data_IF_826985332660
#
_entry.id   IF_826985332660
#
_cell.length_a   1.000
_cell.length_b   1.000
_cell.length_c   1.000
_cell.angle_alpha   90.00
_cell.angle_beta   90.00
_cell.angle_gamma   90.00
#
_symmetry.space_group_name_H-M   'P 1'
#
loop_
_entity.id
_entity.type
_entity.pdbx_description
1 polymer ?
#
# COMPACT_ATOMS: atom_id res chain seq x y z
N UNK A 1 -5.95 27.72 -0.87
CA UNK A 1 -7.10 26.98 0.40
C UNK A 1 -7.72 25.57 -0.41
N UNK A 2 -6.82 24.33 -0.07
CA UNK A 2 -6.21 23.60 0.34
C UNK A 2 -5.03 22.65 0.16
N UNK A 3 -4.08 23.12 -0.97
CA UNK A 3 -3.20 22.49 -1.44
C UNK A 3 -2.34 21.32 -1.06
N UNK A 4 -2.44 21.17 0.18
CA UNK A 4 -1.79 20.49 1.03
C UNK A 4 -2.68 18.84 0.71
N UNK A 5 -3.89 18.88 1.15
CA UNK A 5 -5.07 18.12 0.86
C UNK A 5 -4.84 17.42 -0.72
N UNK A 6 -4.96 18.14 -1.22
CA UNK A 6 -5.13 17.48 -3.07
C UNK A 6 -3.42 16.78 -3.08
N UNK A 7 -2.10 17.96 -2.94
CA UNK A 7 -0.78 17.00 -2.86
C UNK A 7 -0.97 15.25 -2.40
N UNK A 8 -1.57 15.21 -0.70
CA UNK A 8 -1.79 13.91 -0.11
C UNK A 8 -2.84 13.09 -1.12
N UNK A 9 -3.70 13.87 -1.74
CA UNK A 9 -4.57 12.34 -2.45
C UNK A 9 -3.70 12.35 -3.47
N UNK A 10 -2.89 13.32 -4.64
CA UNK A 10 -2.25 12.63 -5.54
C UNK A 10 -1.06 11.75 -5.15
N UNK A 11 -0.41 12.05 -4.73
CA UNK A 11 1.28 11.14 -3.77
C UNK A 11 0.37 9.80 -3.32
N UNK A 12 -1.06 9.71 -2.30
CA UNK A 12 -0.93 8.56 -2.10
C UNK A 12 -2.23 7.57 -3.07
N UNK A 13 -2.24 8.36 -4.45
CA UNK A 13 -2.93 7.41 -5.37
C UNK A 13 -1.76 7.36 -6.64
N UNK A 14 -0.43 8.04 -6.43
CA UNK A 14 0.78 7.23 -6.79
C UNK A 14 1.19 5.82 -6.40
N UNK A 15 0.99 4.83 -7.16
CA UNK A 15 1.23 3.76 -6.80
C UNK A 15 2.97 3.60 -6.14
N UNK A 16 3.68 4.54 -5.93
CA UNK A 16 4.92 4.38 -5.89
C UNK A 16 5.57 5.46 -4.99
N UNK A 17 4.46 6.39 -3.91
CA UNK A 17 4.67 7.02 -2.75
C UNK A 17 4.41 5.89 -1.79
N UNK A 18 5.40 5.01 -1.31
CA UNK A 18 5.30 4.57 0.02
C UNK A 18 4.56 5.96 1.30
N UNK A 19 3.45 5.39 2.32
CA UNK A 19 3.33 6.21 3.20
C UNK A 19 4.19 6.52 4.25
N UNK A 20 5.37 5.92 4.37
CA UNK A 20 6.79 6.43 4.81
C UNK A 20 6.88 7.87 4.30
N UNK A 21 6.89 7.76 3.09
CA UNK A 21 7.25 9.45 2.37
C UNK A 21 6.39 10.60 2.24
N UNK A 22 5.52 10.73 2.58
CA UNK A 22 4.38 11.37 2.80
C UNK A 22 4.36 11.51 4.64
N UNK A 23 4.82 10.78 5.33
CA UNK A 23 4.95 10.76 6.88
C UNK A 23 6.47 11.53 7.01
N UNK A 24 7.28 11.45 6.16
CA UNK A 24 8.40 12.51 6.08
C UNK A 24 7.84 13.99 5.69
N UNK A 25 7.34 14.25 4.61
CA UNK A 25 7.12 15.28 3.75
C UNK A 25 5.91 16.16 4.54
N UNK A 26 4.66 15.69 5.34
CA UNK A 26 3.81 16.21 5.89
C UNK A 26 3.67 15.52 7.66
N UNK A 27 4.61 14.77 8.17
CA UNK A 27 4.16 13.91 9.08
C UNK A 27 3.09 13.17 9.55
N UNK A 28 2.44 12.96 8.40
CA UNK A 28 0.98 12.12 8.63
C UNK A 28 1.54 10.81 9.11
N UNK A 29 0.90 10.16 9.62
CA UNK A 29 0.98 8.51 9.65
C UNK A 29 -0.16 7.85 8.76
N UNK A 30 -0.09 6.14 7.94
CA UNK A 30 -1.29 6.24 7.54
C UNK A 30 -2.53 5.97 7.52
N UNK A 31 -2.68 6.27 8.69
CA UNK A 31 -3.90 6.26 9.24
C UNK A 31 -5.19 7.81 9.17
N UNK A 32 -4.09 8.59 9.18
CA UNK A 32 -4.28 10.01 8.91
C UNK A 32 -4.63 10.15 7.51
N UNK A 33 -3.79 9.75 6.49
CA UNK A 33 -4.07 9.67 5.12
C UNK A 33 -5.42 9.11 4.28
N UNK A 34 -5.67 7.79 5.28
CA UNK A 34 -6.81 6.82 5.23
C UNK A 34 -7.78 7.46 5.44
N UNK A 35 -8.00 8.58 6.49
CA UNK A 35 -9.29 9.67 6.72
C UNK A 35 -9.51 10.38 6.03
N UNK A 36 -8.22 11.04 5.60
CA UNK A 36 -8.23 11.85 4.46
C UNK A 36 -8.77 11.61 2.90
N UNK A 37 -8.25 10.21 2.44
CA UNK A 37 -8.90 9.75 1.09
C UNK A 37 -10.14 9.55 1.66
N UNK A 38 -10.77 8.92 2.41
CA UNK A 38 -12.23 8.32 3.23
C UNK A 38 -13.40 9.74 2.95
N UNK A 39 -12.92 10.88 3.57
CA UNK A 39 -13.75 12.20 3.41
C UNK A 39 -13.66 12.62 2.08
N UNK A 40 -12.40 12.59 1.49
CA UNK A 40 -12.29 13.22 0.53
C UNK A 40 -13.01 11.88 -1.30
N UNK A 41 -12.84 11.12 -0.84
CA UNK A 41 -12.70 10.60 -2.07
C UNK A 41 -14.37 9.70 -1.88
N UNK A 42 -15.07 9.43 -3.30
CA UNK A 42 -16.44 8.49 -3.06
C UNK A 42 -16.02 7.26 -2.60
N UNK A 43 -16.60 6.27 -1.95
CA UNK A 43 -16.46 5.20 -1.60
C UNK A 43 -16.39 3.96 -2.80
N UNK A 44 -16.68 4.25 -3.86
CA UNK A 44 -16.58 3.24 -5.12
C UNK A 44 -14.73 3.96 -5.50
N UNK A 45 -14.38 5.18 -5.32
CA UNK A 45 -12.89 5.41 -5.65
C UNK A 45 -12.31 5.13 -4.26
N UNK A 46 -12.53 5.17 -3.32
CA UNK A 46 -11.85 4.63 -2.27
C UNK A 46 -11.15 3.27 -2.33
N UNK A 47 -12.53 2.26 -2.82
CA UNK A 47 -12.24 0.67 -2.45
C UNK A 47 -11.74 0.63 -3.81
N UNK A 48 -11.27 0.68 -4.80
CA UNK A 48 -9.96 1.20 -5.85
C UNK A 48 -8.67 1.28 -5.70
N UNK A 49 -8.90 2.51 -4.68
CA UNK A 49 -7.45 2.70 -4.07
C UNK A 49 -7.23 2.10 -2.82
N UNK A 50 -7.70 1.17 -2.27
CA UNK A 50 -7.53 0.31 -1.17
C UNK A 50 -7.37 -0.86 -1.94
N UNK A 51 -7.62 -1.37 -2.97
CA UNK A 51 -7.61 -2.55 -3.50
C UNK A 51 -5.64 -2.10 -3.88
N UNK A 52 -5.38 -0.88 -5.08
CA UNK A 52 -4.16 -0.83 -5.06
C UNK A 52 -3.28 -1.10 -3.91
N UNK A 53 -3.98 -0.59 -2.84
CA UNK A 53 -2.61 -0.15 -1.57
C UNK A 53 -2.74 -1.72 -1.00
N UNK A 54 -3.53 -2.30 -0.68
CA UNK A 54 -3.42 -4.00 -0.38
C UNK A 54 -2.78 -4.97 -1.32
N UNK A 55 -2.38 -4.36 -2.37
CA UNK A 55 -2.30 -5.44 -3.43
C UNK A 55 -0.88 -6.42 -3.42
N UNK A 56 0.02 -5.38 -2.23
CA UNK A 56 1.20 -6.48 -2.13
C UNK A 56 1.17 -7.11 -0.93
N UNK A 57 0.71 -8.19 -1.14
CA UNK A 57 1.14 -9.11 -0.45
C UNK A 57 2.31 -10.05 -1.00
N UNK A 58 3.20 -9.56 0.10
CA UNK A 58 4.55 -9.91 0.25
C UNK A 58 4.29 -11.89 -0.36
N UNK A 59 4.90 -12.33 -1.20
CA UNK A 59 4.92 -13.19 -2.10
C UNK A 59 5.54 -14.71 -0.93
N UNK A 60 5.75 -14.34 0.48
CA UNK A 60 6.50 -15.01 1.23
C UNK A 60 5.83 -14.90 2.53
N UNK A 61 4.59 -15.91 2.76
CA UNK A 61 4.08 -16.13 4.40
C UNK A 61 3.78 -17.62 4.10
N UNK A 62 4.73 -18.55 3.78
CA UNK A 62 4.98 -20.16 4.53
C UNK A 62 6.73 -20.70 4.18
N UNK A 63 7.41 -20.34 4.60
CA UNK A 63 8.71 -21.27 4.65
C UNK A 63 8.14 -22.63 5.63
N UNK A 64 7.58 -23.95 4.77
CA UNK A 64 7.84 -24.96 5.26
C UNK A 64 8.22 -26.21 3.80
N UNK A 65 9.47 -26.74 4.06
CA UNK A 65 9.91 -27.70 3.70
C UNK A 65 9.92 -28.10 2.15
N UNK A 66 11.00 -27.45 1.65
CA UNK A 66 11.77 -28.12 0.41
C UNK A 66 11.79 -29.55 0.85
N UNK A 67 11.08 -30.50 0.12
CA UNK A 67 11.17 -32.12 0.01
C UNK A 67 12.26 -31.97 -1.03
N UNK A 68 13.21 -32.13 -0.59
CA UNK A 68 14.25 -32.34 -1.54
C UNK A 68 14.44 -33.49 -2.41
N UNK A 69 14.18 -33.48 -3.96
CA UNK A 69 14.14 -34.38 -5.12
C UNK A 69 15.14 -34.94 -4.74
N UNK A 70 15.12 -36.52 -4.29
CA UNK A 70 16.38 -37.26 -4.17
C UNK A 70 16.11 -38.26 -5.00
N UNK A 71 16.74 -38.17 -6.59
CA UNK A 71 16.70 -38.50 -7.84
C UNK A 71 17.67 -39.96 -7.18
N UNK A 72 17.04 -41.21 -7.50
CA UNK A 72 17.46 -42.90 -7.49
C UNK A 72 18.48 -42.98 -8.68
N UNK A 73 19.93 -42.35 -8.93
CA UNK A 73 20.40 -42.52 -9.59
C UNK A 73 21.99 -42.41 -9.26
N UNK A 74 23.10 -42.83 -8.36
CA UNK A 74 24.21 -43.43 -8.54
C UNK A 74 24.78 -44.40 -7.57
#
# INVERSE_FOLDING_TARGET
>A
MSDITDRIIEMAWEDRTPFEAIEYQFGMKENEVRKIMRKNLKRSSFELWRKGVKGKKTKHKSTSESIRFKSKNQ
#
